data_IF_487943854081
#
_entry.id   IF_487943854081
#
_cell.length_a   1.000
_cell.length_b   1.000
_cell.length_c   1.000
_cell.angle_alpha   90.00
_cell.angle_beta   90.00
_cell.angle_gamma   90.00
#
_symmetry.space_group_name_H-M   'P 1'
#
loop_
_entity.id
_entity.type
_entity.pdbx_description
1 polymer ?
#
# COMPACT_ATOMS: atom_id res chain seq x y z
N UNK A 1 28.63 56.77 33.99
CA UNK A 1 28.18 56.55 33.03
C UNK A 1 27.67 55.68 32.75
N UNK A 2 27.19 54.36 32.84
CA UNK A 2 26.71 52.89 32.92
C UNK A 2 25.92 52.45 31.12
N UNK A 3 26.74 52.05 30.28
CA UNK A 3 26.08 52.01 29.10
C UNK A 3 25.20 50.94 29.17
N UNK A 4 23.83 50.90 28.64
CA UNK A 4 23.00 50.25 28.99
C UNK A 4 23.05 49.77 27.53
N UNK A 5 23.21 48.64 26.53
CA UNK A 5 23.07 48.30 25.51
C UNK A 5 22.18 47.12 25.33
N UNK A 6 20.57 47.60 25.03
CA UNK A 6 19.58 46.58 24.39
C UNK A 6 20.17 46.17 23.26
N UNK A 7 20.04 44.88 23.43
CA UNK A 7 20.58 43.56 21.83
C UNK A 7 19.20 43.27 21.66
N UNK A 8 18.86 43.86 20.77
CA UNK A 8 17.48 43.28 19.62
C UNK A 8 18.14 41.84 19.16
N UNK A 9 17.74 40.72 19.82
CA UNK A 9 17.59 39.57 19.37
C UNK A 9 16.69 39.61 18.10
N UNK A 10 16.73 39.67 17.23
CA UNK A 10 16.79 39.75 15.76
C UNK A 10 16.17 37.89 15.70
N UNK A 11 16.00 37.72 16.08
CA UNK A 11 15.05 36.32 16.06
C UNK A 11 14.08 36.17 15.08
N UNK A 12 14.54 36.42 13.48
CA UNK A 12 13.20 36.71 13.08
C UNK A 12 11.81 35.84 13.01
N UNK A 13 10.58 36.40 13.46
CA UNK A 13 9.30 35.97 14.08
C UNK A 13 9.14 35.10 12.26
N UNK A 14 9.31 34.05 12.23
CA UNK A 14 8.72 33.40 10.65
C UNK A 14 7.25 33.78 11.08
N UNK A 15 6.83 34.45 9.81
CA UNK A 15 5.50 34.82 9.76
C UNK A 15 4.39 33.15 9.95
N UNK A 16 3.80 32.35 10.73
CA UNK A 16 3.01 31.58 10.65
C UNK A 16 2.46 31.06 8.87
N UNK A 17 2.73 30.18 8.78
CA UNK A 17 1.77 30.05 7.11
C UNK A 17 0.70 29.49 7.82
N UNK A 18 0.05 29.16 6.84
CA UNK A 18 -1.47 28.65 7.22
C UNK A 18 -2.17 27.76 6.33
N UNK A 19 -2.82 26.38 7.16
CA UNK A 19 -2.47 24.84 6.22
C UNK A 19 -3.92 24.70 6.18
N UNK A 20 -4.62 24.19 5.18
CA UNK A 20 -6.10 23.48 5.04
C UNK A 20 -5.99 21.96 5.63
N UNK A 21 -6.73 21.72 6.19
CA UNK A 21 -6.49 20.76 7.38
C UNK A 21 -7.34 20.02 7.25
N UNK A 22 -8.05 18.62 6.85
CA UNK A 22 -8.82 17.58 6.75
C UNK A 22 -8.81 16.95 7.87
N UNK A 23 -10.05 16.81 8.89
CA UNK A 23 -10.05 16.52 10.06
C UNK A 23 -11.46 15.85 10.01
N UNK A 24 -11.68 14.61 10.53
CA UNK A 24 -12.82 13.51 10.46
C UNK A 24 -14.05 14.17 10.52
N UNK A 25 -14.55 15.39 9.83
CA UNK A 25 -15.44 15.92 10.87
C UNK A 25 -16.83 16.21 9.40
N UNK A 26 -17.82 16.33 8.96
CA UNK A 26 -18.71 16.39 8.49
C UNK A 26 -18.91 17.93 8.01
N UNK A 27 -17.62 18.87 7.40
CA UNK A 27 -17.30 20.14 7.37
C UNK A 27 -16.53 19.82 6.04
N UNK A 28 -15.74 20.79 5.26
CA UNK A 28 -15.09 21.08 4.87
C UNK A 28 -13.18 21.12 5.56
N UNK A 29 -12.55 21.82 4.81
CA UNK A 29 -10.89 22.07 5.18
C UNK A 29 -11.55 23.06 5.93
N UNK A 30 -10.51 22.58 7.23
CA UNK A 30 -10.32 23.75 8.71
C UNK A 30 -8.84 24.36 8.45
N UNK A 31 -8.81 25.62 8.56
CA UNK A 31 -7.71 26.47 8.76
C UNK A 31 -6.62 26.43 10.03
N UNK A 32 -4.84 26.03 10.07
CA UNK A 32 -4.56 26.03 11.23
C UNK A 32 -3.45 26.38 10.53
N UNK A 33 -2.97 27.02 12.13
CA UNK A 33 -1.38 27.54 11.87
C UNK A 33 -0.18 26.63 11.96
N UNK A 34 0.56 26.91 11.33
CA UNK A 34 2.14 26.01 11.01
C UNK A 34 3.18 27.11 11.56
N UNK A 35 4.70 26.57 12.13
CA UNK A 35 5.41 27.71 11.83
C UNK A 35 6.43 27.66 10.41
N UNK A 36 6.41 26.73 9.50
CA UNK A 36 6.64 26.32 8.51
C UNK A 36 5.88 25.62 7.20
N UNK A 37 5.72 25.56 6.25
CA UNK A 37 4.94 24.89 5.15
C UNK A 37 5.13 23.63 5.96
N UNK A 38 4.13 22.67 5.51
CA UNK A 38 4.30 21.23 5.59
C UNK A 38 3.63 20.38 4.26
N UNK A 39 4.65 19.54 3.67
CA UNK A 39 4.07 18.65 2.88
C UNK A 39 2.33 18.40 2.93
N UNK A 40 1.83 18.31 1.57
CA UNK A 40 0.19 17.49 1.39
C UNK A 40 0.27 16.30 1.76
N UNK A 41 -0.63 15.54 2.51
CA UNK A 41 -0.33 14.59 3.03
C UNK A 41 0.24 14.31 4.37
N UNK A 42 0.77 15.22 5.01
CA UNK A 42 1.51 15.08 6.47
C UNK A 42 0.15 14.47 7.20
N UNK A 43 0.20 14.01 8.49
CA UNK A 43 -0.57 14.07 9.19
C UNK A 43 -0.43 14.55 10.32
N UNK A 44 -0.98 15.38 11.00
CA UNK A 44 -0.60 16.19 12.10
C UNK A 44 -1.95 15.82 13.00
N UNK A 45 -1.64 16.40 14.53
CA UNK A 45 -2.69 17.05 15.89
C UNK A 45 -3.07 18.16 16.13
N UNK A 46 -4.41 18.32 15.52
CA UNK A 46 -4.78 19.67 15.56
C UNK A 46 -5.95 19.84 16.88
N UNK A 47 -6.42 20.81 17.09
CA UNK A 47 -7.33 21.13 18.28
C UNK A 47 -8.64 21.50 17.77
N UNK A 48 -9.58 20.71 18.00
CA UNK A 48 -10.76 20.37 17.49
C UNK A 48 -12.10 20.69 18.84
N UNK A 49 -12.89 21.86 18.76
CA UNK A 49 -13.57 21.69 19.81
C UNK A 49 -12.79 21.98 20.87
N UNK A 50 -13.09 20.97 21.68
CA UNK A 50 -12.46 20.52 23.63
C UNK A 50 -11.69 19.39 22.95
N UNK A 51 -11.60 19.09 21.80
CA UNK A 51 -10.21 17.74 21.98
C UNK A 51 -9.32 18.19 20.65
N UNK A 52 -8.34 16.70 21.27
CA UNK A 52 -7.23 16.81 20.05
C UNK A 52 -7.83 15.73 18.85
N UNK A 53 -7.05 16.19 17.88
CA UNK A 53 -7.57 15.11 16.59
C UNK A 53 -7.07 14.96 15.67
N UNK A 54 -6.61 13.53 15.56
CA UNK A 54 -5.61 13.99 13.57
C UNK A 54 -6.40 14.35 12.60
N UNK A 55 -5.08 15.05 12.12
CA UNK A 55 -5.73 15.48 10.85
C UNK A 55 -5.09 15.14 9.78
N UNK A 56 -4.72 15.69 8.13
CA UNK A 56 -4.33 15.49 7.22
C UNK A 56 -4.37 16.68 6.71
N UNK A 57 -2.91 17.04 6.38
CA UNK A 57 -2.61 18.76 5.56
C UNK A 57 -3.22 18.46 4.21
N UNK A 58 -3.83 19.17 3.57
CA UNK A 58 -4.60 18.85 2.49
C UNK A 58 -3.86 20.23 1.78
N UNK A 59 -3.25 21.02 1.78
CA UNK A 59 -2.57 21.86 1.38
C UNK A 59 -2.23 23.43 2.52
N UNK A 60 -1.74 24.58 1.40
CA UNK A 60 -1.60 25.95 2.08
C UNK A 60 -2.91 26.68 1.86
N UNK A 61 -2.87 27.87 3.08
CA UNK A 61 -3.90 29.10 2.79
C UNK A 61 -2.78 30.04 2.65
N UNK A 62 -2.69 30.94 1.90
CA UNK A 62 -2.17 32.25 1.56
C UNK A 62 -2.97 33.40 1.92
N UNK A 63 -4.12 33.37 2.41
CA UNK A 63 -4.92 34.04 2.89
C UNK A 63 -6.34 33.79 3.44
N UNK A 64 -6.54 33.76 4.72
CA UNK A 64 -7.27 32.99 6.10
C UNK A 64 -8.37 33.35 5.73
N UNK A 65 -9.78 32.88 5.85
CA UNK A 65 -11.17 33.52 5.48
C UNK A 65 -11.60 34.23 6.91
N UNK A 66 -10.76 33.95 8.02
CA UNK A 66 -11.09 34.37 9.84
C UNK A 66 -9.89 35.20 9.99
N UNK A 67 -9.76 35.98 11.01
CA UNK A 67 -9.02 37.03 11.89
C UNK A 67 -7.48 36.19 12.52
N UNK A 68 -6.28 36.31 11.84
CA UNK A 68 -5.22 35.23 12.43
C UNK A 68 -5.14 35.11 13.77
N UNK A 69 -5.69 35.85 15.03
CA UNK A 69 -5.76 35.40 16.39
C UNK A 69 -7.04 34.36 16.44
N UNK A 70 -7.56 34.21 16.20
CA UNK A 70 -8.63 32.98 15.68
C UNK A 70 -8.07 31.85 15.09
N UNK A 71 -7.23 31.66 14.57
CA UNK A 71 -6.85 30.87 13.95
C UNK A 71 -5.74 29.77 15.28
N UNK A 72 -6.18 28.16 15.52
CA UNK A 72 -5.08 27.69 16.20
C UNK A 72 -4.41 27.26 15.80
N UNK A 73 -3.35 26.80 16.82
CA UNK A 73 -2.00 26.15 15.74
C UNK A 73 -2.49 24.43 15.75
N UNK A 74 -1.48 24.06 15.02
CA UNK A 74 -1.63 22.80 14.60
C UNK A 74 -0.53 22.22 15.93
N UNK A 75 -0.63 21.14 16.74
CA UNK A 75 0.05 21.29 18.19
C UNK A 75 0.95 19.63 18.17
N UNK A 76 1.07 18.98 16.63
CA UNK A 76 2.10 17.93 16.23
C UNK A 76 1.90 17.69 15.60
N UNK A 77 3.19 17.12 14.64
CA UNK A 77 3.76 16.76 13.71
C UNK A 77 3.96 15.51 13.29
N UNK A 78 3.69 15.22 13.07
CA UNK A 78 4.41 13.27 13.16
C UNK A 78 5.15 13.04 11.55
N UNK A 79 6.09 13.57 11.94
CA UNK A 79 7.25 13.96 11.54
C UNK A 79 8.52 13.11 10.71
N UNK A 80 7.82 11.82 11.55
CA UNK A 80 8.79 10.61 10.86
C UNK A 80 7.97 9.49 9.76
N UNK A 81 6.74 9.98 9.93
CA UNK A 81 5.90 9.07 8.98
C UNK A 81 5.64 9.70 7.80
N UNK A 82 5.99 9.05 6.84
CA UNK A 82 5.85 9.42 5.16
C UNK A 82 4.39 10.08 4.66
N UNK A 83 4.40 11.28 4.62
CA UNK A 83 3.12 12.03 4.11
C UNK A 83 2.59 10.93 3.11
N UNK A 84 0.89 10.79 3.08
CA UNK A 84 0.07 10.11 2.32
C UNK A 84 0.33 10.48 0.71
N UNK A 85 0.52 9.43 -0.02
CA UNK A 85 0.84 10.31 -1.28
C UNK A 85 0.08 10.66 -2.18
N UNK A 86 0.21 11.95 -3.45
CA UNK A 86 -0.30 12.41 -3.55
C UNK A 86 -1.45 12.20 -4.69
N UNK A 87 -1.08 10.88 -5.26
CA UNK A 87 -2.36 9.88 -6.34
C UNK A 87 -3.61 9.37 -4.78
N UNK A 88 -3.31 9.07 -3.92
CA UNK A 88 -4.20 9.07 -2.86
C UNK A 88 -5.02 10.36 -2.55
N UNK A 89 -4.05 11.10 -2.39
CA UNK A 89 -5.24 12.96 -2.64
C UNK A 89 -6.18 12.58 -3.07
N UNK A 90 -5.20 13.17 -4.47
CA UNK A 90 -6.70 13.26 -5.85
C UNK A 90 -8.09 11.71 -5.70
N UNK A 91 -7.09 10.21 -5.46
CA UNK A 91 -8.67 9.38 -5.47
C UNK A 91 -9.54 10.49 -4.45
N UNK A 92 -8.97 10.64 -3.14
CA UNK A 92 -9.79 10.29 -2.14
C UNK A 92 -10.88 12.08 -2.60
N UNK A 93 -10.34 13.07 -3.26
CA UNK A 93 -11.15 14.14 -4.03
C UNK A 93 -11.74 14.05 -4.89
N UNK A 94 -11.63 12.89 -5.89
CA UNK A 94 -12.24 12.53 -6.63
C UNK A 94 -13.37 12.20 -5.99
N UNK A 95 -13.60 10.81 -4.85
CA UNK A 95 -14.37 10.50 -4.28
C UNK A 95 -15.01 11.42 -3.47
N UNK A 96 -14.76 12.31 -2.73
CA UNK A 96 -15.36 13.00 -1.95
C UNK A 96 -16.51 14.32 -2.99
N UNK A 97 -15.88 14.47 -4.00
CA UNK A 97 -16.40 15.66 -5.00
C UNK A 97 -17.79 15.02 -5.59
N UNK A 98 -17.02 13.45 -6.22
CA UNK A 98 -18.20 12.15 -7.11
C UNK A 98 -19.34 12.04 -5.90
N UNK A 99 -19.21 11.90 -4.81
CA UNK A 99 -20.23 11.07 -4.09
C UNK A 99 -20.80 12.03 -3.01
N UNK A 100 -20.13 13.47 -3.54
CA UNK A 100 -20.78 14.39 -2.31
C UNK A 100 -20.85 14.42 -1.06
N UNK A 101 -19.21 13.72 -0.76
CA UNK A 101 -19.20 13.69 0.84
C UNK A 101 -17.53 14.04 1.49
N UNK A 102 -17.88 14.97 2.87
CA UNK A 102 -16.95 15.46 3.31
C UNK A 102 -15.52 15.09 3.30
N UNK A 103 -14.58 15.92 2.30
CA UNK A 103 -13.44 15.54 2.19
C UNK A 103 -12.63 14.98 3.16
N UNK A 104 -12.44 15.62 4.59
CA UNK A 104 -12.28 14.64 5.77
C UNK A 104 -12.67 13.53 5.89
N UNK A 105 -14.12 13.40 6.09
CA UNK A 105 -14.38 12.29 6.36
C UNK A 105 -14.23 11.09 5.28
N UNK A 106 -13.95 11.27 4.05
CA UNK A 106 -13.58 10.55 2.96
C UNK A 106 -12.31 9.95 3.36
N UNK A 107 -11.39 10.79 3.65
CA UNK A 107 -9.93 10.64 3.92
C UNK A 107 -9.77 9.49 5.17
N UNK A 108 -10.72 9.91 5.77
CA UNK A 108 -10.62 8.86 7.31
C UNK A 108 -11.19 7.47 7.25
N UNK A 109 -12.26 7.71 6.24
CA UNK A 109 -12.75 6.34 6.00
C UNK A 109 -11.95 5.21 4.91
N UNK A 110 -11.10 6.12 4.33
CA UNK A 110 -9.99 5.50 3.47
C UNK A 110 -8.91 4.95 4.47
N UNK A 111 -8.36 5.43 5.48
CA UNK A 111 -6.96 5.31 6.54
C UNK A 111 -7.28 3.57 7.03
N UNK A 112 -6.18 3.18 7.55
CA UNK A 112 -6.14 1.72 8.39
C UNK A 112 -6.33 2.44 10.03
N UNK A 113 -6.90 1.97 10.89
CA UNK A 113 -6.93 2.59 12.41
C UNK A 113 -5.82 3.41 12.79
N UNK A 114 -4.48 2.38 12.27
CA UNK A 114 -3.50 2.86 12.83
C UNK A 114 -3.08 4.59 12.83
N UNK A 115 -3.19 4.94 11.66
CA UNK A 115 -3.36 6.42 10.84
C UNK A 115 -4.66 7.65 11.43
N UNK A 116 -5.61 7.01 11.77
CA UNK A 116 -6.71 7.71 12.36
C UNK A 116 -6.38 8.00 13.89
N UNK A 117 -5.56 7.45 14.80
CA UNK A 117 -5.26 7.55 15.73
C UNK A 117 -4.57 8.51 15.96
N UNK A 118 -4.77 9.86 17.77
CA UNK A 118 -3.70 10.03 17.78
C UNK A 118 -2.26 10.57 18.51
N UNK A 119 -1.57 8.80 17.74
CA UNK A 119 -0.38 8.67 18.16
C UNK A 119 0.05 8.07 16.88
N UNK A 120 1.62 8.35 16.87
CA UNK A 120 2.57 7.82 15.76
C UNK A 120 2.48 6.16 15.35
N UNK A 121 2.16 6.30 14.29
CA UNK A 121 1.78 5.18 13.23
C UNK A 121 3.18 4.04 13.56
N UNK A 122 3.10 2.78 13.63
CA UNK A 122 4.34 1.73 13.78
C UNK A 122 4.56 1.71 11.99
N UNK A 123 5.46 2.49 11.29
CA UNK A 123 6.03 2.05 10.27
C UNK A 123 6.86 0.58 9.78
N UNK A 124 6.25 -0.05 9.05
CA UNK A 124 7.03 -1.23 8.43
C UNK A 124 8.46 -1.63 8.46
N UNK A 125 9.41 -2.23 8.68
CA UNK A 125 10.60 -1.65 8.10
C UNK A 125 9.99 -2.75 6.83
N UNK A 126 11.12 -2.34 5.93
CA UNK A 126 11.29 -3.31 4.51
C UNK A 126 11.78 -4.38 4.76
N UNK A 127 11.31 -5.71 3.92
CA UNK A 127 12.02 -6.68 4.08
C UNK A 127 13.38 -6.97 3.87
N UNK A 128 14.18 -7.56 4.54
CA UNK A 128 15.51 -7.74 4.36
C UNK A 128 15.99 -8.90 3.84
N UNK A 129 16.74 -9.39 2.67
CA UNK A 129 16.97 -10.15 1.87
C UNK A 129 18.74 -10.39 2.28
N UNK A 130 19.42 -11.47 2.21
CA UNK A 130 20.63 -12.21 2.60
C UNK A 130 21.15 -12.67 1.70
N UNK A 131 22.34 -12.36 1.28
CA UNK A 131 23.25 -13.21 -0.08
C UNK A 131 24.56 -13.10 0.10
N UNK A 132 25.67 -13.85 0.19
CA UNK A 132 27.20 -13.50 0.14
C UNK A 132 27.43 -12.55 -0.64
N UNK A 133 28.13 -11.93 -0.10
CA UNK A 133 28.82 -10.56 -1.05
C UNK A 133 30.03 -11.61 -1.60
N UNK A 134 31.14 -10.62 -2.24
CA UNK A 134 32.22 -10.98 -2.72
C UNK A 134 33.49 -11.37 -2.04
N UNK A 135 33.47 -11.30 -0.78
CA UNK A 135 34.22 -11.23 0.04
C UNK A 135 33.63 -12.17 0.99
N UNK A 136 32.24 -12.82 1.57
CA UNK A 136 31.73 -13.97 1.74
C UNK A 136 32.64 -15.38 0.89
N UNK A 137 32.18 -14.77 -0.31
CA UNK A 137 31.91 -16.22 -1.20
C UNK A 137 33.61 -16.55 -1.07
N UNK A 138 34.82 -15.60 -0.80
CA UNK A 138 35.98 -16.23 -0.97
C UNK A 138 36.49 -17.09 0.44
N UNK A 139 35.57 -16.58 1.06
CA UNK A 139 35.42 -18.02 2.55
C UNK A 139 35.33 -19.35 2.56
N UNK A 140 36.24 -19.94 3.37
CA UNK A 140 35.76 -21.27 3.29
C UNK A 140 34.82 -21.79 3.57
N UNK A 141 34.04 -22.52 2.83
CA UNK A 141 32.51 -22.98 3.32
C UNK A 141 32.55 -23.93 4.47
N UNK A 142 31.39 -24.20 5.17
CA UNK A 142 31.49 -24.68 6.41
C UNK A 142 31.54 -26.19 6.20
N UNK A 143 32.34 -26.93 7.22
CA UNK A 143 32.37 -28.33 6.98
C UNK A 143 31.12 -29.11 6.59
N UNK A 144 31.33 -30.15 5.55
CA UNK A 144 29.90 -31.07 5.17
C UNK A 144 29.24 -31.58 6.39
N UNK A 145 29.82 -31.95 7.11
CA UNK A 145 29.92 -32.43 8.48
C UNK A 145 28.73 -31.71 9.60
N UNK A 146 28.50 -30.45 9.20
CA UNK A 146 27.47 -29.38 9.35
C UNK A 146 26.23 -29.09 8.76
N UNK A 147 25.73 -30.19 8.05
CA UNK A 147 24.49 -30.38 7.16
C UNK A 147 24.35 -29.21 6.73
N UNK A 148 23.17 -28.61 7.92
CA UNK A 148 22.77 -27.40 8.13
C UNK A 148 22.93 -25.97 7.65
N UNK A 149 24.28 -25.77 8.05
CA UNK A 149 25.04 -24.28 8.04
C UNK A 149 25.66 -24.63 6.69
N UNK A 150 26.38 -25.85 6.32
CA UNK A 150 26.53 -26.08 5.03
C UNK A 150 25.24 -25.86 3.72
N UNK A 151 24.35 -25.90 4.19
CA UNK A 151 22.83 -25.33 3.38
C UNK A 151 22.54 -24.51 3.81
N UNK A 152 22.70 -23.65 5.06
CA UNK A 152 22.58 -21.92 4.87
C UNK A 152 23.36 -21.35 3.91
N UNK A 153 24.81 -21.83 3.93
CA UNK A 153 25.82 -21.77 3.08
C UNK A 153 25.80 -21.32 1.69
N UNK A 154 25.32 -22.65 1.40
CA UNK A 154 24.90 -22.65 -0.03
C UNK A 154 23.84 -21.47 -0.49
N UNK A 155 22.81 -21.37 0.11
CA UNK A 155 21.64 -21.04 -0.29
C UNK A 155 21.78 -19.30 -0.36
N UNK A 156 22.99 -19.05 0.59
CA UNK A 156 23.29 -17.38 0.61
C UNK A 156 24.54 -17.43 -0.52
N UNK A 157 25.01 -18.47 -0.68
CA UNK A 157 26.37 -18.26 -1.55
C UNK A 157 25.31 -18.53 -3.11
N UNK A 158 24.41 -19.13 -3.37
CA UNK A 158 23.47 -19.45 -4.97
C UNK A 158 22.78 -18.43 -5.08
N UNK A 159 22.20 -17.61 -3.87
CA UNK A 159 20.80 -16.62 -4.38
C UNK A 159 20.86 -15.33 -2.83
N UNK A 160 19.26 -15.14 -2.76
CA UNK A 160 19.23 -13.82 -1.91
C UNK A 160 18.03 -14.37 -1.42
N UNK A 161 17.91 -14.51 0.26
CA UNK A 161 16.43 -15.51 0.73
C UNK A 161 16.43 -14.34 2.28
N UNK A 162 15.42 -14.23 2.36
CA UNK A 162 14.53 -13.41 3.90
C UNK A 162 15.26 -14.78 5.25
N UNK A 163 15.35 -13.59 6.18
CA UNK A 163 15.51 -14.40 7.37
C UNK A 163 14.03 -15.65 7.71
N UNK A 164 12.63 -15.37 7.34
CA UNK A 164 12.05 -16.31 7.36
C UNK A 164 12.44 -17.65 6.44
N UNK A 165 12.68 -17.84 5.56
CA UNK A 165 13.52 -18.92 4.53
C UNK A 165 15.15 -19.41 5.33
N UNK A 166 15.38 -18.65 5.54
CA UNK A 166 16.87 -19.10 6.15
C UNK A 166 16.45 -19.69 7.20
N UNK A 167 15.52 -19.66 8.16
CA UNK A 167 15.09 -20.06 9.63
C UNK A 167 14.63 -21.39 9.00
N UNK A 168 13.78 -21.84 8.36
CA UNK A 168 13.16 -22.77 7.87
C UNK A 168 14.56 -24.15 7.17
N UNK A 169 15.88 -23.14 6.89
CA UNK A 169 17.01 -24.27 6.34
C UNK A 169 17.38 -24.55 7.86
N UNK A 170 17.66 -23.57 8.80
CA UNK A 170 18.86 -23.49 10.20
C UNK A 170 17.82 -22.54 10.77
N UNK A 171 18.18 -23.47 11.92
CA UNK A 171 16.69 -22.91 13.41
C UNK A 171 17.36 -21.09 13.81
N UNK A 172 19.05 -22.03 13.94
CA UNK A 172 19.54 -20.46 14.36
C UNK A 172 20.09 -19.38 13.47
N UNK A 173 19.61 -19.19 11.93
CA UNK A 173 20.01 -18.38 10.72
C UNK A 173 20.48 -16.93 11.83
N UNK A 174 19.47 -16.24 12.25
CA UNK A 174 19.27 -15.35 12.97
C UNK A 174 20.57 -14.49 13.27
N UNK A 175 21.31 -15.83 13.63
CA UNK A 175 22.72 -15.75 15.05
C UNK A 175 23.96 -15.56 13.45
N UNK A 176 23.89 -16.95 13.11
CA UNK A 176 24.57 -16.69 11.49
C UNK A 176 24.68 -15.73 11.18
N UNK A 177 23.76 -14.93 10.31
CA UNK A 177 23.41 -13.66 10.07
C UNK A 177 24.10 -12.51 10.25
N UNK A 178 24.06 -12.61 12.16
CA UNK A 178 24.90 -11.78 12.24
C UNK A 178 26.38 -11.74 12.62
N UNK A 179 26.42 -12.91 13.05
CA UNK A 179 27.69 -13.73 12.83
C UNK A 179 28.59 -12.94 10.80
N UNK A 180 27.82 -12.93 10.07
CA UNK A 180 28.36 -12.88 8.64
C UNK A 180 28.57 -11.25 8.63
N UNK A 181 27.27 -10.98 8.79
CA UNK A 181 27.09 -9.55 9.06
C UNK A 181 28.18 -8.49 9.55
N UNK A 182 28.77 -9.21 10.86
CA UNK A 182 29.94 -8.54 11.65
C UNK A 182 30.81 -8.77 10.87
N UNK A 183 31.34 -9.45 10.22
CA UNK A 183 32.27 -10.23 9.10
C UNK A 183 32.38 -9.18 7.79
N UNK A 184 31.19 -8.90 7.46
CA UNK A 184 31.22 -7.95 6.20
C UNK A 184 30.85 -8.68 5.31
N UNK A 185 30.37 -9.96 5.47
CA UNK A 185 30.15 -11.45 4.62
C UNK A 185 28.88 -11.39 3.57
N UNK A 186 28.00 -10.52 3.87
CA UNK A 186 26.84 -10.26 3.33
C UNK A 186 26.55 -9.12 3.02
N UNK A 187 25.75 -9.48 1.08
CA UNK A 187 25.75 -8.32 0.63
C UNK A 187 23.96 -8.18 0.93
N UNK A 188 22.84 -7.47 1.30
CA UNK A 188 22.10 -6.86 2.35
C UNK A 188 21.55 -6.44 1.27
N UNK A 189 20.30 -6.79 1.02
CA UNK A 189 19.44 -5.68 0.04
C UNK A 189 17.52 -5.70 0.47
N UNK A 190 17.10 -4.75 0.12
CA UNK A 190 15.78 -4.41 0.50
C UNK A 190 14.67 -4.91 0.05
N UNK A 191 15.21 -5.04 -1.91
CA UNK A 191 13.99 -5.38 -2.85
C UNK A 191 14.79 -6.23 -3.55
N UNK A 192 14.51 -7.32 -3.66
CA UNK A 192 14.53 -8.19 -3.73
C UNK A 192 13.34 -8.34 -5.42
N UNK A 193 13.74 -8.56 -6.81
CA UNK A 193 12.99 -8.74 -7.91
C UNK A 193 12.34 -9.94 -7.49
N UNK A 194 10.79 -10.27 -7.16
CA UNK A 194 10.55 -11.18 -6.75
C UNK A 194 9.91 -12.30 -8.01
N UNK A 195 10.95 -13.73 -7.49
CA UNK A 195 10.67 -14.39 -8.09
C UNK A 195 9.28 -15.31 -8.52
N UNK A 196 8.83 -14.88 -9.41
CA UNK A 196 7.30 -15.49 -9.74
C UNK A 196 7.64 -16.83 -10.61
N UNK A 197 7.49 -18.28 -9.63
CA UNK A 197 7.26 -19.46 -10.58
C UNK A 197 6.43 -19.74 -12.07
N UNK A 198 6.75 -20.20 -12.62
CA UNK A 198 5.76 -20.35 -14.14
C UNK A 198 4.19 -21.30 -12.94
N UNK A 199 3.00 -21.42 -14.20
CA UNK A 199 1.85 -22.07 -13.04
C UNK A 199 2.04 -23.40 -13.97
N UNK A 200 1.91 -23.95 -12.71
CA UNK A 200 1.44 -25.71 -12.87
C UNK A 200 0.12 -26.20 -13.96
N UNK A 201 -0.35 -25.03 -13.71
CA UNK A 201 -1.55 -24.84 -14.32
C UNK A 201 -1.42 -24.33 -16.16
N UNK A 202 -1.78 -24.93 -17.10
CA UNK A 202 -1.38 -24.69 -18.46
C UNK A 202 -3.02 -24.25 -19.20
N UNK A 203 -2.26 -23.21 -19.25
CA UNK A 203 -4.55 -22.08 -20.46
C UNK A 203 -4.49 -22.66 -21.41
N UNK A 204 -6.00 -23.15 -21.48
CA UNK A 204 -6.37 -23.17 -22.85
C UNK A 204 -6.35 -22.58 -24.07
N UNK A 205 -6.70 -22.48 -24.99
CA UNK A 205 -6.60 -20.93 -26.46
C UNK A 205 -6.95 -20.10 -26.20
N UNK A 206 -8.30 -19.95 -25.17
CA UNK A 206 -8.85 -18.87 -25.31
C UNK A 206 -8.13 -17.85 -24.00
N UNK A 207 -8.15 -18.74 -22.80
CA UNK A 207 -7.77 -18.33 -21.73
C UNK A 207 -6.23 -17.58 -21.80
N UNK A 208 -5.68 -18.17 -22.72
CA UNK A 208 -4.44 -17.60 -23.22
C UNK A 208 -4.26 -16.07 -23.92
N UNK A 209 -5.23 -16.66 -24.88
CA UNK A 209 -5.74 -15.09 -25.31
C UNK A 209 -6.40 -13.82 -24.58
N UNK A 210 -6.91 -14.47 -23.90
CA UNK A 210 -7.58 -13.43 -22.66
C UNK A 210 -6.30 -12.57 -21.69
N UNK A 211 -5.56 -13.66 -21.41
CA UNK A 211 -4.22 -13.24 -20.66
C UNK A 211 -3.66 -12.51 -21.11
N UNK A 212 -2.79 -12.73 -22.59
CA UNK A 212 -2.06 -12.13 -23.09
C UNK A 212 -2.50 -10.49 -23.79
N UNK A 213 -3.99 -10.35 -24.03
CA UNK A 213 -4.38 -9.23 -24.27
C UNK A 213 -4.47 -8.53 -22.99
N UNK A 214 -4.51 -8.63 -21.65
CA UNK A 214 -4.12 -7.92 -20.29
C UNK A 214 -3.13 -7.49 -20.10
N UNK A 215 -2.14 -8.48 -20.39
CA UNK A 215 -0.49 -8.24 -19.98
C UNK A 215 0.20 -7.31 -21.21
N UNK A 216 -0.43 -7.51 -22.62
CA UNK A 216 -0.35 -6.76 -23.40
C UNK A 216 -0.67 -5.26 -23.72
N UNK A 217 -1.70 -4.39 -22.27
CA UNK A 217 -2.22 -3.32 -21.95
C UNK A 217 -1.28 -2.91 -20.49
N UNK A 218 -0.59 -3.97 -19.65
CA UNK A 218 0.40 -2.89 -18.68
C UNK A 218 0.92 -1.89 -19.24
N UNK A 219 0.99 -1.05 -18.37
CA UNK A 219 1.43 0.26 -18.36
C UNK A 219 0.75 1.68 -19.05
N UNK A 220 -0.84 1.17 -19.86
CA UNK A 220 -1.76 1.92 -19.99
C UNK A 220 -2.92 2.25 -19.24
N UNK A 221 -4.06 2.53 -19.46
CA UNK A 221 -5.35 2.32 -18.87
C UNK A 221 -6.08 1.75 -19.75
N UNK A 222 -6.36 0.09 -19.30
CA UNK A 222 -7.21 -0.23 -20.37
C UNK A 222 -8.39 -1.10 -19.29
N UNK A 223 -9.67 -0.85 -19.68
CA UNK A 223 -10.87 -1.66 -18.94
C UNK A 223 -11.13 -2.83 -20.00
N UNK A 224 -11.24 -4.25 -19.21
CA UNK A 224 -11.31 -5.62 -19.49
C UNK A 224 -12.63 -5.66 -18.93
N UNK A 225 -13.57 -6.70 -19.40
CA UNK A 225 -14.22 -7.34 -19.03
C UNK A 225 -14.17 -8.92 -19.13
N UNK A 226 -13.78 -9.59 -18.27
CA UNK A 226 -13.59 -10.94 -18.54
C UNK A 226 -15.07 -11.85 -18.17
N UNK A 227 -15.64 -12.13 -19.09
CA UNK A 227 -16.88 -13.05 -19.23
C UNK A 227 -16.66 -14.55 -19.26
N UNK A 228 -17.11 -15.23 -18.26
CA UNK A 228 -16.90 -16.56 -18.32
C UNK A 228 -17.94 -17.34 -16.98
N UNK A 229 -18.56 -18.08 -17.33
CA UNK A 229 -19.63 -19.27 -16.58
C UNK A 229 -18.05 -19.91 -15.27
N UNK A 230 -18.80 -19.99 -13.95
CA UNK A 230 -17.97 -20.96 -12.94
C UNK A 230 -17.62 -22.08 -13.56
N UNK A 231 -16.35 -22.00 -13.16
CA UNK A 231 -15.60 -23.54 -13.59
C UNK A 231 -14.48 -23.04 -15.09
N UNK A 232 -14.94 -22.20 -15.80
CA UNK A 232 -14.42 -21.79 -17.13
C UNK A 232 -13.36 -21.43 -17.31
N UNK A 233 -12.44 -20.93 -15.70
CA UNK A 233 -10.93 -20.84 -15.30
C UNK A 233 -10.80 -19.36 -15.29
N UNK A 234 -11.63 -18.69 -15.09
CA UNK A 234 -11.36 -16.93 -14.41
C UNK A 234 -10.05 -17.01 -13.90
N UNK A 235 -10.24 -17.35 -12.75
CA UNK A 235 -9.21 -17.17 -11.32
C UNK A 235 -7.55 -17.42 -11.79
N UNK A 236 -7.22 -18.39 -13.15
CA UNK A 236 -6.33 -18.84 -14.00
C UNK A 236 -5.65 -17.91 -14.26
N UNK A 237 -6.72 -17.53 -15.67
CA UNK A 237 -6.45 -16.00 -16.36
C UNK A 237 -6.05 -14.52 -15.38
N UNK A 238 -6.43 -14.51 -14.72
CA UNK A 238 -6.04 -13.24 -13.23
C UNK A 238 -4.52 -14.13 -12.92
N UNK A 239 -4.54 -14.96 -12.36
CA UNK A 239 -3.04 -15.15 -11.79
C UNK A 239 -2.25 -15.09 -13.27
N UNK A 240 -2.05 -15.72 -14.42
CA UNK A 240 -1.01 -15.22 -14.97
C UNK A 240 -1.31 -14.02 -15.73
N UNK A 241 -1.90 -13.26 -15.78
CA UNK A 241 -1.91 -11.66 -15.90
C UNK A 241 -1.03 -11.25 -14.56
N UNK A 242 -1.52 -11.29 -13.68
CA UNK A 242 -0.89 -10.85 -12.35
C UNK A 242 0.52 -11.67 -11.95
N UNK A 243 1.01 -12.63 -12.50
CA UNK A 243 2.10 -12.83 -12.71
C UNK A 243 3.17 -12.19 -13.74
N UNK A 244 2.90 -11.78 -14.58
CA UNK A 244 3.57 -10.66 -15.20
C UNK A 244 3.40 -9.16 -15.11
N UNK A 245 2.86 -8.90 -14.18
CA UNK A 245 2.74 -7.42 -13.43
C UNK A 245 4.08 -7.74 -11.95
N UNK A 246 3.69 -8.54 -11.27
CA UNK A 246 4.60 -9.20 -10.36
C UNK A 246 5.85 -9.65 -10.36
N UNK A 247 6.30 -10.32 -11.84
CA UNK A 247 7.54 -10.37 -11.62
C UNK A 247 8.51 -9.51 -12.51
N UNK A 248 7.77 -8.37 -12.71
CA UNK A 248 7.89 -6.91 -12.90
C UNK A 248 8.50 -5.79 -11.57
N UNK A 249 8.30 -6.64 -10.51
CA UNK A 249 8.38 -6.27 -9.33
C UNK A 249 6.98 -4.98 -8.92
N UNK A 250 5.67 -4.77 -9.65
CA UNK A 250 5.05 -3.94 -9.71
C UNK A 250 4.07 -4.14 -8.64
N UNK A 251 3.35 -3.47 -8.36
CA UNK A 251 1.99 -4.01 -7.34
C UNK A 251 0.67 -3.97 -8.44
N UNK A 252 0.19 -5.09 -7.61
CA UNK A 252 -1.14 -5.97 -8.15
C UNK A 252 -2.32 -5.75 -7.17
N UNK A 253 -3.66 -5.29 -7.35
CA UNK A 253 -4.64 -5.18 -6.31
C UNK A 253 -5.62 -6.09 -6.92
N UNK A 254 -6.03 -6.95 -6.13
CA UNK A 254 -7.30 -8.30 -6.26
C UNK A 254 -8.35 -7.43 -5.62
N UNK A 255 -9.25 -7.27 -5.56
CA UNK A 255 -10.78 -7.01 -5.35
C UNK A 255 -11.95 -7.93 -5.09
N UNK A 256 -12.24 -8.48 -4.18
CA UNK A 256 -13.31 -9.82 -4.24
C UNK A 256 -14.36 -9.56 -2.87
N UNK A 257 -15.58 -9.97 -3.74
CA UNK A 257 -16.89 -9.84 -2.58
C UNK A 257 -16.33 -10.52 -1.33
N UNK A 258 -16.58 -9.83 0.20
CA UNK A 258 -16.19 -10.64 1.01
C UNK A 258 -16.64 -11.86 1.19
N UNK A 259 -17.34 -12.77 1.37
CA UNK A 259 -17.73 -14.16 1.00
C UNK A 259 -16.46 -14.88 0.36
N UNK A 260 -16.04 -14.09 -0.36
CA UNK A 260 -15.18 -14.79 -1.28
C UNK A 260 -13.33 -14.86 -0.81
N UNK A 261 -13.46 -14.31 -0.47
CA UNK A 261 -11.99 -14.17 0.62
C UNK A 261 -11.74 -15.24 1.59
N UNK A 262 -11.72 -16.39 1.14
CA UNK A 262 -11.76 -17.50 2.24
C UNK A 262 -10.41 -18.19 2.48
N UNK A 263 -9.84 -18.95 3.29
CA UNK A 263 -8.68 -18.90 3.80
C UNK A 263 -8.36 -19.87 3.00
N UNK A 264 -9.53 -20.64 1.91
CA UNK A 264 -8.78 -21.71 0.95
C UNK A 264 -8.22 -20.80 -0.30
N UNK A 265 -8.79 -19.51 -0.58
CA UNK A 265 -8.38 -18.53 -1.96
C UNK A 265 -7.38 -17.94 -1.71
N UNK A 266 -6.90 -17.56 -0.08
CA UNK A 266 -5.61 -16.93 0.60
C UNK A 266 -4.80 -18.20 0.12
N UNK A 267 -4.93 -19.41 0.48
CA UNK A 267 -3.91 -20.72 0.18
C UNK A 267 -3.79 -20.70 -1.37
N UNK A 268 -4.56 -20.66 -2.33
CA UNK A 268 -4.30 -20.74 -3.55
C UNK A 268 -3.33 -19.83 -4.05
N UNK A 269 -3.82 -18.48 -3.94
CA UNK A 269 -2.69 -17.58 -4.13
C UNK A 269 -1.75 -17.27 -3.06
N UNK A 270 -1.21 -18.09 -2.27
CA UNK A 270 0.12 -18.38 -1.32
C UNK A 270 0.94 -19.71 -2.14
N UNK A 271 0.10 -20.75 -2.84
CA UNK A 271 0.61 -21.70 -3.49
C UNK A 271 0.95 -21.15 -5.26
N UNK A 272 0.14 -20.12 -5.41
CA UNK A 272 0.30 -19.81 -6.97
C UNK A 272 2.10 -18.81 -6.97
N UNK A 273 1.72 -17.77 -5.83
CA UNK A 273 2.74 -16.43 -5.67
C UNK A 273 3.30 -16.92 -4.59
N UNK A 274 4.37 -17.92 -4.70
CA UNK A 274 5.51 -18.51 -3.23
C UNK A 274 6.55 -17.47 -2.72
N UNK A 275 6.49 -16.78 -1.42
CA UNK A 275 7.58 -15.56 -1.14
C UNK A 275 7.13 -14.83 -1.20
N UNK A 276 5.69 -14.38 -1.99
CA UNK A 276 5.05 -13.20 -2.09
C UNK A 276 4.19 -13.09 -1.41
N UNK A 277 4.57 -12.62 0.09
CA UNK A 277 3.35 -12.79 1.19
C UNK A 277 2.12 -11.56 1.05
N UNK A 278 1.01 -11.95 0.61
CA UNK A 278 -0.11 -10.93 0.23
C UNK A 278 -0.04 -9.55 1.31
N UNK A 279 -0.71 -8.73 1.08
CA UNK A 279 -0.86 -7.89 1.80
C UNK A 279 -2.55 -8.29 1.67
N UNK A 280 -3.28 -8.67 3.25
CA UNK A 280 -4.77 -8.73 3.39
C UNK A 280 -5.63 -8.02 3.53
N UNK A 281 -6.37 -6.89 3.12
CA UNK A 281 -7.05 -5.95 3.61
C UNK A 281 -8.69 -6.19 3.88
N UNK A 282 -9.31 -6.86 4.63
CA UNK A 282 -10.39 -7.16 5.04
C UNK A 282 -10.56 -7.24 6.53
N UNK A 283 -12.34 -6.58 6.79
CA UNK A 283 -12.92 -6.78 8.01
C UNK A 283 -12.30 -7.62 9.07
N UNK A 284 -12.28 -9.28 8.41
CA UNK A 284 -11.71 -9.86 9.29
C UNK A 284 -10.62 -10.11 9.67
N UNK A 285 -9.38 -9.40 9.18
CA UNK A 285 -8.35 -9.26 9.78
C UNK A 285 -8.06 -7.76 11.21
N UNK A 286 -7.47 -8.38 11.57
CA UNK A 286 -6.56 -7.93 13.41
C UNK A 286 -6.45 -6.38 12.87
N UNK A 287 -6.86 -5.31 13.19
CA UNK A 287 -6.74 -4.34 13.09
C UNK A 287 -5.22 -3.67 12.71
N UNK A 288 -4.45 -3.93 14.07
CA UNK A 288 -3.11 -4.03 13.54
C UNK A 288 -2.14 -4.36 12.63
N UNK A 289 -2.87 -6.16 12.61
CA UNK A 289 -2.24 -6.77 10.77
C UNK A 289 -2.71 -5.65 9.88
N UNK A 290 -4.02 -5.52 10.04
CA UNK A 290 -4.49 -5.13 8.76
C UNK A 290 -3.67 -3.40 8.45
N UNK A 291 -3.62 -2.54 9.48
CA UNK A 291 -3.03 -1.71 9.49
C UNK A 291 -1.30 -1.75 9.02
N UNK A 292 -0.75 -2.71 9.31
CA UNK A 292 0.75 -3.28 8.66
C UNK A 292 0.61 -3.39 7.42
N UNK A 293 -0.45 -4.14 6.97
CA UNK A 293 -1.01 -4.61 5.39
C UNK A 293 -0.72 -2.98 5.16
N UNK A 294 -1.76 -2.53 4.84
CA UNK A 294 -1.78 -1.17 4.42
C UNK A 294 -0.67 -0.27 3.99
N UNK A 295 -0.19 -0.16 5.48
CA UNK A 295 1.19 0.80 5.50
C UNK A 295 2.45 -0.63 4.10
N UNK A 296 2.64 -1.53 4.48
CA UNK A 296 3.23 -2.06 3.67
C UNK A 296 2.98 -1.98 1.87
N UNK A 297 1.35 -1.90 1.85
CA UNK A 297 1.17 -1.88 0.48
C UNK A 297 1.16 -0.06 0.21
N UNK A 298 1.15 1.01 0.99
CA UNK A 298 1.56 2.20 0.48
C UNK A 298 2.68 2.45 0.30
N UNK A 299 3.84 1.60 1.19
CA UNK A 299 5.11 1.66 1.30
C UNK A 299 5.99 1.12 0.02
N UNK A 300 5.35 0.30 -1.09
CA UNK A 300 5.29 -0.66 -1.91
C UNK A 300 5.96 -1.99 -1.27
N UNK A 301 6.21 -2.04 0.14
CA UNK A 301 7.03 -3.25 0.69
C UNK A 301 6.12 -4.43 -0.02
N UNK A 302 4.83 -4.37 -0.26
CA UNK A 302 3.60 -5.52 -0.56
C UNK A 302 3.50 -5.56 -2.19
N UNK A 303 3.87 -6.12 -2.88
CA UNK A 303 3.53 -6.46 -4.24
C UNK A 303 2.10 -7.09 -4.43
N UNK A 304 1.53 -8.07 -3.70
CA UNK A 304 0.55 -8.54 -3.38
C UNK A 304 -0.46 -7.78 -2.74
N UNK A 305 -1.82 -7.29 -3.18
CA UNK A 305 -2.55 -6.81 -2.23
C UNK A 305 -3.70 -7.63 -2.80
N UNK A 306 -4.80 -8.41 -1.51
CA UNK A 306 -6.09 -8.83 -1.92
C UNK A 306 -6.55 -8.30 -0.66
N UNK A 307 -8.12 -7.79 -0.68
CA UNK A 307 -9.09 -6.87 -0.10
C UNK A 307 -10.56 -6.83 -0.97
N UNK A 308 -11.70 -6.28 0.38
CA UNK A 308 -12.67 -6.43 -0.01
C UNK A 308 -13.20 -4.73 -0.39
N UNK A 309 -13.94 -4.49 -0.52
CA UNK A 309 -14.70 -2.77 -0.77
C UNK A 309 -13.26 -2.11 -0.67
N UNK A 310 -13.13 -2.06 0.49
CA UNK A 310 -12.15 -0.74 1.14
C UNK A 310 -10.78 -0.96 0.65
N UNK A 311 -10.55 -1.94 0.04
CA UNK A 311 -9.19 -2.29 -0.36
C UNK A 311 -8.81 -1.27 -1.73
N UNK A 312 -9.67 -0.96 -2.20
CA UNK A 312 -9.64 0.06 -3.47
C UNK A 312 -9.28 1.42 -2.85
N UNK A 313 -8.99 2.03 -1.68
CA UNK A 313 -8.32 3.20 -1.43
C UNK A 313 -7.07 2.96 -0.57
N UNK A 314 -6.55 2.03 -0.96
CA UNK A 314 -5.21 1.47 -0.27
C UNK A 314 -4.21 2.16 -1.32
N UNK A 315 -2.96 3.00 -0.72
CA UNK A 315 -2.18 3.56 -1.74
C UNK A 315 -1.34 2.85 -2.23
N UNK A 316 -0.91 2.61 -3.66
CA UNK A 316 -0.09 1.55 -4.23
C UNK A 316 1.02 2.92 -5.37
N UNK A 317 1.88 2.87 -5.13
CA UNK A 317 2.65 3.63 -5.78
C UNK A 317 3.41 3.07 -7.38
N UNK A 318 3.30 1.47 -7.15
CA UNK A 318 3.87 0.89 -8.27
C UNK A 318 2.78 -0.03 -8.92
N UNK A 319 1.11 0.18 -8.49
CA UNK A 319 0.06 -0.29 -9.30
C UNK A 319 0.39 -0.34 -10.42
N UNK A 320 0.21 -1.47 -10.82
CA UNK A 320 0.22 -2.12 -12.65
C UNK A 320 -0.93 -2.93 -13.16
N UNK A 321 -1.88 -3.52 -12.21
CA UNK A 321 -3.32 -4.19 -12.77
C UNK A 321 -4.24 -4.24 -11.55
N UNK A 322 -5.14 -3.90 -11.74
CA UNK A 322 -6.41 -4.24 -10.84
C UNK A 322 -7.46 -4.86 -11.12
N UNK A 323 -7.57 -6.06 -10.27
CA UNK A 323 -8.82 -7.11 -10.88
C UNK A 323 -9.76 -7.14 -9.77
N UNK A 324 -10.96 -7.21 -10.00
CA UNK A 324 -12.64 -7.27 -9.29
C UNK A 324 -13.09 -8.27 -9.57
N UNK A 325 -13.34 -9.38 -8.97
CA UNK A 325 -13.75 -11.11 -9.28
C UNK A 325 -14.93 -10.52 -8.88
N UNK A 326 -15.95 -11.40 -9.59
CA UNK A 326 -17.46 -11.06 -9.33
C UNK A 326 -17.74 -9.58 -9.65
N UNK A 327 -17.57 -9.18 -10.31
CA UNK A 327 -17.84 -7.49 -10.68
C UNK A 327 -19.60 -7.21 -10.60
N UNK A 328 -20.60 -7.71 -10.58
CA UNK A 328 -21.40 -7.59 -10.21
C UNK A 328 -22.03 -7.67 -9.16
N UNK A 329 -21.11 -8.19 -8.15
CA UNK A 329 -21.84 -8.51 -6.30
C UNK A 329 -22.04 -6.96 -5.94
N UNK A 330 -23.11 -6.87 -5.69
CA UNK A 330 -23.38 -5.86 -4.59
C UNK A 330 -22.63 -5.69 -3.18
N UNK A 331 -21.82 -6.39 -2.90
CA UNK A 331 -20.95 -6.27 -1.48
C UNK A 331 -20.09 -4.96 -1.89
N UNK A 332 -19.98 -4.85 -3.19
CA UNK A 332 -18.66 -4.07 -3.85
C UNK A 332 -19.49 -2.29 -3.66
N UNK A 333 -21.11 -1.97 -3.18
CA UNK A 333 -21.27 -0.71 -2.74
C UNK A 333 -21.48 -0.68 -1.55
N UNK A 334 -21.05 0.47 -1.05
CA UNK A 334 -21.30 0.60 0.21
C UNK A 334 -22.65 1.59 0.73
N UNK A 335 -23.54 0.97 1.73
CA UNK A 335 -24.49 1.59 1.64
C UNK A 335 -24.77 2.37 3.30
N UNK A 336 -23.59 2.70 3.88
CA UNK A 336 -24.16 3.56 4.69
C UNK A 336 -22.65 4.56 4.58
N UNK A 337 -22.98 5.63 5.26
CA UNK A 337 -21.75 6.99 5.13
C UNK A 337 -21.46 7.33 3.41
N UNK A 338 -20.06 7.65 3.58
CA UNK A 338 -19.58 7.78 2.46
C UNK A 338 -19.89 6.12 1.17
N UNK A 339 -21.15 6.62 0.59
CA UNK A 339 -21.80 5.46 -0.57
C UNK A 339 -21.21 5.40 -1.80
N UNK A 340 -19.83 5.25 -1.94
CA UNK A 340 -19.33 4.34 -2.75
C UNK A 340 -19.27 3.49 -3.52
N UNK A 341 -19.14 3.13 -4.76
CA UNK A 341 -19.01 1.51 -5.24
C UNK A 341 -17.39 1.44 -5.59
N UNK A 342 -17.08 0.22 -5.02
CA UNK A 342 -15.44 -0.18 -5.22
C UNK A 342 -15.26 -0.51 -6.98
N UNK A 343 -16.04 -1.26 -7.68
CA UNK A 343 -15.89 -1.50 -8.76
C UNK A 343 -15.81 -0.34 -9.32
N UNK A 344 -16.27 0.74 -9.46
CA UNK A 344 -16.37 2.26 -10.26
C UNK A 344 -15.25 3.11 -10.11
N UNK A 345 -14.63 2.71 -8.89
CA UNK A 345 -13.44 3.88 -8.00
C UNK A 345 -12.42 2.72 -8.87
N UNK A 346 -12.12 1.22 -8.74
CA UNK A 346 -11.26 0.63 -9.20
C UNK A 346 -10.79 1.13 -10.96
N UNK A 347 -12.01 1.25 -12.04
CA UNK A 347 -12.15 1.76 -12.75
C UNK A 347 -10.99 2.95 -13.32
N UNK A 348 -11.68 3.92 -11.86
CA UNK A 348 -11.48 5.24 -11.88
C UNK A 348 -9.62 5.46 -11.56
N UNK A 349 -9.28 4.75 -10.61
CA UNK A 349 -7.73 4.27 -10.44
C UNK A 349 -7.26 3.55 -11.24
N UNK A 350 -7.63 2.55 -12.00
CA UNK A 350 -6.90 2.04 -13.22
C UNK A 350 -6.39 2.83 -14.23
N UNK A 351 -7.54 4.24 -14.64
CA UNK A 351 -7.19 5.29 -15.16
C UNK A 351 -6.25 6.27 -15.05
N UNK A 352 -6.43 6.79 -13.46
CA UNK A 352 -5.48 7.50 -12.79
C UNK A 352 -4.12 6.78 -12.86
N UNK A 353 -3.47 5.34 -12.80
CA UNK A 353 -2.66 4.58 -12.37
C UNK A 353 -1.80 4.48 -13.63
N UNK A 354 -2.36 5.03 -15.03
CA UNK A 354 -2.13 4.30 -16.15
C UNK A 354 -2.02 2.76 -16.54
N UNK A 355 -2.73 1.64 -15.57
CA UNK A 355 -2.93 0.42 -15.75
C UNK A 355 -4.28 -0.02 -16.15
N UNK A 356 -4.07 -1.11 -16.73
CA UNK A 356 -5.29 -2.07 -16.96
C UNK A 356 -6.21 -2.50 -15.97
N UNK A 357 -7.50 -2.82 -16.20
CA UNK A 357 -8.64 -3.32 -14.88
C UNK A 357 -8.96 -4.43 -15.65
N UNK A 358 -9.26 -5.70 -14.68
CA UNK A 358 -10.12 -6.58 -15.11
C UNK A 358 -11.34 -6.78 -14.20
N UNK A 359 -12.57 -6.74 -14.96
CA UNK A 359 -13.70 -6.90 -14.55
C UNK A 359 -14.25 -8.55 -14.94
N UNK A 360 -14.22 -9.17 -13.60
CA UNK A 360 -14.32 -11.06 -13.59
C UNK A 360 -16.01 -11.32 -13.21
N UNK A 361 -16.61 -11.35 -14.64
CA UNK A 361 -17.94 -11.87 -13.78
C UNK A 361 -18.39 -13.50 -14.60
N UNK A 362 -19.65 -13.74 -13.96
CA UNK A 362 -20.33 -14.94 -14.58
C UNK A 362 -21.27 -14.42 -15.33
N UNK A 363 -22.16 -13.70 -14.31
CA UNK A 363 -23.05 -12.98 -14.74
C UNK A 363 -22.65 -11.31 -14.39
N UNK A 364 -22.24 -10.76 -15.53
CA UNK A 364 -21.43 -9.23 -16.01
C UNK A 364 -23.16 -8.25 -15.29
N UNK A 365 -22.63 -7.09 -14.93
CA UNK A 365 -23.57 -6.33 -14.48
C UNK A 365 -23.91 -5.40 -15.92
N UNK A 366 -25.21 -4.78 -15.94
CA UNK A 366 -25.39 -4.20 -17.40
C UNK A 366 -24.70 -3.33 -17.55
N UNK A 367 -24.58 -2.56 -16.45
CA UNK A 367 -23.59 -1.15 -16.90
C UNK A 367 -22.03 -1.75 -17.33
N UNK A 368 -21.72 -2.60 -16.81
CA UNK A 368 -20.39 -3.20 -17.14
C UNK A 368 -20.44 -3.66 -18.76
N UNK A 369 -21.95 -4.30 -19.34
CA UNK A 369 -21.83 -5.19 -20.60
C UNK A 369 -21.96 -4.35 -21.57
N UNK A 370 -22.75 -2.91 -21.48
CA UNK A 370 -23.02 -1.92 -22.28
C UNK A 370 -21.90 -0.81 -22.95
N UNK A 371 -20.68 -0.95 -22.51
CA UNK A 371 -19.51 -0.26 -22.59
C UNK A 371 -18.69 -0.42 -23.69
#
# INVERSE_FOLDING_TARGET
YAIIRLFLLHGSLKMPCYLKIAVNVPLGLLTYAHIAPLPRGTRVLVPFINKTVAGIVWGEETQPEIAAHKIRAVQQVFADEPPLPESWLALIEFTARYYHYPIGQTAFTALPQALRENQAAKIPQPETFYSLNELGKQQPAPPARSHKKSALWQALFSGCLNLAALKKIHPQAASLINDYAAQNWLAITTQGQPDVPPSAHTLNPEQQTASRQIQAALGQFQPFLLYGITGSGKTEVYFDAMASALAQGRQVLLLLPEINLTPQLLQRVANRFPGLPAAVLHSQTAAGKRSQDYLRAMLGQAKLIIGTRLAVFTPLPDLALIVVDEEHDSSFKQDNELRYHARDLAVWRARQAACPVVLGSATPSLESWHK
#
